data_IF_924201314494
#
_entry.id   IF_924201314494
#
_cell.length_a   1.000
_cell.length_b   1.000
_cell.length_c   1.000
_cell.angle_alpha   90.00
_cell.angle_beta   90.00
_cell.angle_gamma   90.00
#
_symmetry.space_group_name_H-M   'P 1'
#
loop_
_entity.id
_entity.type
_entity.pdbx_description
1 polymer ?
#
# COMPACT_ATOMS: atom_id res chain seq x y z
N UNK A 1 32.14 -41.94 -21.17
CA UNK A 1 31.36 -42.47 -20.11
C UNK A 1 32.10 -42.02 -18.73
N UNK A 2 31.42 -40.95 -18.41
CA UNK A 2 31.10 -40.26 -17.04
C UNK A 2 29.75 -41.04 -16.94
N UNK A 3 30.10 -41.65 -15.85
CA UNK A 3 28.42 -41.90 -15.20
C UNK A 3 28.55 -41.37 -14.09
N UNK A 4 27.64 -40.57 -14.28
CA UNK A 4 26.89 -39.50 -12.56
C UNK A 4 25.99 -40.46 -12.08
N UNK A 5 26.65 -41.08 -10.87
CA UNK A 5 25.92 -40.98 -9.66
C UNK A 5 24.50 -40.87 -9.55
N UNK A 6 23.84 -41.05 -9.36
CA UNK A 6 22.12 -40.22 -8.99
C UNK A 6 22.76 -40.26 -7.32
N UNK A 7 22.36 -39.18 -6.90
CA UNK A 7 22.09 -39.09 -5.18
C UNK A 7 20.68 -39.53 -4.90
N UNK A 8 20.36 -40.88 -4.17
CA UNK A 8 19.59 -41.64 -3.99
C UNK A 8 18.50 -40.67 -3.11
N UNK A 9 17.16 -40.16 -3.33
CA UNK A 9 16.46 -39.44 -1.89
C UNK A 9 17.08 -39.82 -0.15
N UNK A 10 17.20 -40.93 -0.33
CA UNK A 10 18.18 -41.03 1.25
C UNK A 10 19.31 -40.42 1.05
N UNK A 11 20.07 -40.18 1.01
CA UNK A 11 20.97 -38.81 0.77
C UNK A 11 20.44 -37.47 0.86
N UNK A 12 19.65 -36.99 0.11
CA UNK A 12 19.12 -35.91 0.35
C UNK A 12 18.39 -35.29 1.92
N UNK A 13 17.86 -36.47 2.50
CA UNK A 13 16.71 -36.42 3.99
C UNK A 13 18.13 -36.44 4.73
N UNK A 14 19.11 -36.99 4.80
CA UNK A 14 20.14 -37.15 5.46
C UNK A 14 21.35 -35.99 5.73
N UNK A 15 21.48 -35.57 4.22
CA UNK A 15 22.22 -34.20 4.51
C UNK A 15 21.22 -33.18 4.81
N UNK A 16 19.58 -33.09 4.63
CA UNK A 16 18.76 -32.45 5.23
C UNK A 16 18.58 -32.44 6.84
N UNK A 17 18.75 -33.46 7.24
CA UNK A 17 19.10 -33.72 8.59
C UNK A 17 20.66 -33.08 9.51
N UNK A 18 21.67 -33.44 8.83
CA UNK A 18 22.70 -33.04 9.40
C UNK A 18 22.77 -31.66 9.11
N UNK A 19 22.63 -31.00 8.26
CA UNK A 19 22.11 -29.62 8.05
C UNK A 19 21.58 -28.70 8.76
N UNK A 20 20.54 -29.23 9.27
CA UNK A 20 19.41 -28.76 10.59
C UNK A 20 20.08 -29.22 11.96
N UNK A 21 20.58 -30.19 12.18
CA UNK A 21 21.31 -30.61 13.73
C UNK A 21 22.22 -29.30 13.72
N UNK A 22 23.33 -29.54 12.42
CA UNK A 22 24.27 -27.99 12.79
C UNK A 22 23.62 -26.93 13.02
N UNK A 23 22.69 -26.74 12.28
CA UNK A 23 21.98 -25.13 12.32
C UNK A 23 21.35 -24.47 13.71
N UNK A 24 20.19 -26.14 14.28
CA UNK A 24 20.75 -26.33 15.92
C UNK A 24 21.47 -25.89 16.91
N UNK A 25 22.48 -26.51 16.58
CA UNK A 25 23.88 -26.33 17.42
C UNK A 25 24.37 -25.28 17.14
N UNK A 26 24.54 -24.70 16.36
CA UNK A 26 24.58 -23.02 16.19
C UNK A 26 24.15 -22.03 17.19
N UNK A 27 22.55 -22.11 16.68
CA UNK A 27 21.60 -21.32 17.85
C UNK A 27 21.66 -22.01 18.89
N UNK A 28 22.16 -23.06 19.55
CA UNK A 28 22.44 -23.24 20.64
C UNK A 28 23.73 -23.42 21.71
N UNK A 29 24.49 -22.81 20.86
CA UNK A 29 26.08 -22.65 21.27
C UNK A 29 26.19 -21.00 21.77
N UNK A 30 25.34 -20.31 21.75
CA UNK A 30 25.45 -19.07 22.76
C UNK A 30 24.46 -19.38 23.56
N UNK A 31 23.96 -20.15 24.36
CA UNK A 31 23.28 -20.79 25.76
C UNK A 31 24.07 -21.77 26.02
N UNK A 32 25.08 -22.34 25.78
CA UNK A 32 25.92 -23.49 26.23
C UNK A 32 26.42 -22.62 27.68
N UNK A 33 26.62 -23.29 28.88
CA UNK A 33 27.70 -23.05 29.73
C UNK A 33 29.34 -22.60 29.09
N UNK A 34 30.04 -21.34 29.47
CA UNK A 34 31.07 -21.20 29.34
C UNK A 34 32.11 -22.33 29.91
N UNK A 35 32.94 -22.99 29.21
CA UNK A 35 33.63 -24.16 30.08
C UNK A 35 34.90 -23.25 31.53
N UNK A 36 34.39 -23.74 32.32
CA UNK A 36 35.40 -23.11 33.40
C UNK A 36 36.51 -23.79 33.51
N UNK A 37 37.37 -22.87 33.36
CA UNK A 37 39.13 -23.34 33.42
C UNK A 37 39.72 -23.92 34.61
N UNK A 38 38.46 -23.88 35.72
CA UNK A 38 39.28 -25.12 36.99
C UNK A 38 38.57 -26.35 37.30
N UNK A 39 37.88 -26.77 36.33
CA UNK A 39 37.10 -28.31 36.66
C UNK A 39 37.58 -29.39 35.62
N UNK A 40 38.41 -28.47 34.32
CA UNK A 40 38.48 -29.23 32.71
C UNK A 40 39.84 -29.99 32.78
N UNK A 41 39.93 -31.09 33.87
CA UNK A 41 40.68 -32.13 33.90
C UNK A 41 40.06 -33.27 33.52
N UNK A 42 38.99 -33.81 33.14
CA UNK A 42 38.57 -34.46 32.08
C UNK A 42 37.50 -33.41 31.12
N UNK A 43 37.56 -33.53 29.77
CA UNK A 43 36.49 -33.34 28.76
C UNK A 43 34.75 -32.92 28.82
N UNK A 44 34.68 -33.36 30.29
CA UNK A 44 32.88 -33.79 30.70
C UNK A 44 32.56 -32.22 31.02
N UNK A 45 31.71 -31.36 29.82
CA UNK A 45 30.91 -30.62 30.27
C UNK A 45 29.97 -31.02 31.15
N UNK A 46 29.64 -30.61 32.64
CA UNK A 46 28.91 -30.58 33.73
C UNK A 46 27.82 -29.97 33.50
N UNK A 47 26.56 -30.31 32.69
CA UNK A 47 25.16 -29.75 33.03
C UNK A 47 24.42 -29.69 34.78
N UNK A 48 24.49 -29.35 34.72
CA UNK A 48 23.40 -29.43 36.01
C UNK A 48 22.01 -29.22 35.86
N UNK A 49 21.00 -29.79 36.16
CA UNK A 49 19.66 -29.79 36.44
C UNK A 49 18.74 -27.91 36.61
N UNK A 50 19.71 -27.73 37.44
CA UNK A 50 19.33 -26.00 37.18
C UNK A 50 20.12 -24.98 36.26
N UNK A 51 20.70 -25.71 35.46
CA UNK A 51 21.63 -24.83 34.25
C UNK A 51 20.40 -25.46 32.96
N UNK A 52 19.95 -26.93 32.89
CA UNK A 52 19.17 -27.31 32.22
C UNK A 52 17.77 -26.34 32.05
N UNK A 53 17.40 -26.03 33.60
CA UNK A 53 15.88 -25.05 33.47
C UNK A 53 16.45 -23.48 33.12
N UNK A 54 16.92 -23.09 33.52
CA UNK A 54 17.72 -22.25 32.96
C UNK A 54 17.38 -21.76 31.41
N UNK A 55 18.76 -22.88 30.80
CA UNK A 55 18.44 -22.92 29.29
C UNK A 55 17.40 -23.13 28.75
N UNK A 56 16.30 -23.96 29.55
CA UNK A 56 14.94 -24.17 28.95
C UNK A 56 13.92 -22.51 29.22
N UNK A 57 14.35 -21.99 30.69
CA UNK A 57 13.63 -21.08 30.53
C UNK A 57 13.97 -20.02 29.16
N UNK A 58 15.50 -20.11 29.45
CA UNK A 58 16.12 -18.58 28.17
C UNK A 58 15.62 -18.81 26.87
N UNK A 59 15.67 -19.95 26.23
CA UNK A 59 15.06 -20.54 24.96
C UNK A 59 13.21 -20.24 24.73
N UNK A 60 12.85 -20.45 26.24
CA UNK A 60 11.70 -19.87 26.01
C UNK A 60 10.93 -18.39 26.27
N UNK A 61 12.09 -17.31 26.33
CA UNK A 61 11.71 -16.08 26.37
C UNK A 61 12.01 -16.04 25.32
N UNK A 62 13.39 -16.09 24.40
CA UNK A 62 13.42 -15.83 23.52
C UNK A 62 12.44 -16.01 22.36
N UNK A 63 12.13 -17.39 22.26
CA UNK A 63 10.83 -17.93 21.26
C UNK A 63 9.86 -16.24 21.58
N UNK A 64 9.51 -16.45 22.68
CA UNK A 64 8.63 -14.96 22.91
C UNK A 64 8.83 -13.97 22.36
N UNK A 65 10.26 -13.28 22.60
CA UNK A 65 10.52 -12.12 21.98
C UNK A 65 10.50 -12.08 20.83
N UNK A 66 10.67 -13.18 20.02
CA UNK A 66 10.48 -13.43 18.40
C UNK A 66 9.38 -13.55 18.05
N UNK A 67 8.52 -13.92 18.86
CA UNK A 67 7.17 -14.14 18.54
C UNK A 67 6.55 -12.74 18.62
N UNK A 68 7.07 -11.74 19.79
CA UNK A 68 6.81 -10.58 20.02
C UNK A 68 7.06 -9.37 18.45
N UNK A 69 8.21 -9.52 18.53
CA UNK A 69 8.58 -9.22 17.29
C UNK A 69 8.47 -9.20 15.99
N UNK A 70 8.25 -10.81 15.81
CA UNK A 70 6.74 -10.76 14.61
C UNK A 70 5.85 -10.65 14.26
N UNK A 71 5.25 -10.63 15.58
CA UNK A 71 4.52 -9.89 15.85
C UNK A 71 3.28 -8.16 15.45
N UNK A 72 5.25 -7.40 15.50
CA UNK A 72 5.34 -5.93 15.60
C UNK A 72 5.52 -5.83 14.08
N UNK A 73 6.39 -6.95 13.66
CA UNK A 73 7.45 -6.46 12.16
C UNK A 73 6.91 -8.19 11.22
N UNK A 74 5.21 -8.13 10.79
CA UNK A 74 5.20 -9.51 10.15
C UNK A 74 6.29 -9.48 9.10
N UNK A 75 6.50 -10.79 8.91
CA UNK A 75 7.45 -11.25 7.17
C UNK A 75 6.93 -11.55 6.52
N UNK A 76 5.94 -11.37 5.13
CA UNK A 76 4.86 -11.99 4.16
C UNK A 76 6.35 -11.89 3.28
N UNK A 77 7.06 -13.17 2.96
CA UNK A 77 6.95 -13.89 1.27
C UNK A 77 6.50 -14.00 0.65
N UNK A 78 6.71 -13.52 -0.31
CA UNK A 78 5.69 -14.12 -1.55
C UNK A 78 6.84 -14.40 -3.09
N UNK A 79 6.57 -16.01 -3.17
CA UNK A 79 7.40 -16.66 -4.08
C UNK A 79 6.30 -16.85 -5.11
N UNK A 80 7.05 -15.90 -6.57
CA UNK A 80 5.84 -15.89 -7.45
C UNK A 80 6.47 -17.24 -8.43
N UNK A 81 7.44 -17.48 -8.35
CA UNK A 81 8.12 -18.82 -9.13
C UNK A 81 7.79 -20.07 -8.68
N UNK A 82 7.52 -19.87 -7.33
CA UNK A 82 7.22 -21.36 -6.61
C UNK A 82 5.55 -21.51 -6.48
N UNK A 83 4.89 -20.37 -6.90
CA UNK A 83 3.53 -20.26 -6.50
C UNK A 83 3.36 -20.56 -5.03
N UNK A 84 4.04 -19.70 -4.19
CA UNK A 84 4.03 -19.95 -2.87
C UNK A 84 4.00 -18.83 -1.85
N UNK A 85 3.50 -18.47 -0.60
CA UNK A 85 3.75 -17.34 0.15
C UNK A 85 3.89 -18.42 1.83
N UNK A 86 4.49 -17.64 2.52
CA UNK A 86 5.19 -17.87 3.75
C UNK A 86 4.88 -16.38 4.45
N UNK A 87 4.38 -16.47 5.85
CA UNK A 87 3.93 -15.34 6.97
C UNK A 87 4.76 -15.48 8.11
N UNK A 88 6.04 -15.20 8.75
CA UNK A 88 6.70 -14.92 9.53
C UNK A 88 7.43 -16.76 9.59
N UNK A 89 7.31 -17.16 8.20
CA UNK A 89 8.46 -18.19 8.32
C UNK A 89 7.14 -19.67 7.92
N UNK A 90 6.16 -19.85 8.70
CA UNK A 90 4.83 -20.50 8.27
C UNK A 90 4.47 -20.12 6.63
N UNK A 91 4.06 -21.58 6.20
CA UNK A 91 3.41 -21.82 4.53
C UNK A 91 1.69 -21.09 4.52
N UNK A 92 1.72 -19.83 4.00
CA UNK A 92 0.06 -19.56 4.13
C UNK A 92 -0.12 -20.76 2.87
N UNK A 93 -1.54 -21.22 3.74
CA UNK A 93 -2.37 -21.89 2.74
C UNK A 93 -3.60 -20.77 1.51
N UNK A 94 -3.08 -21.22 0.43
CA UNK A 94 -3.65 -20.26 -0.39
C UNK A 94 -5.02 -21.06 -1.14
N UNK A 95 -5.34 -21.98 -0.38
CA UNK A 95 -6.65 -22.76 -0.89
C UNK A 95 -7.39 -23.01 0.06
N UNK A 96 -7.98 -21.54 0.52
CA UNK A 96 -9.35 -21.39 1.88
C UNK A 96 -10.67 -22.22 0.98
N UNK A 97 -11.82 -22.31 2.39
CA UNK A 97 -12.68 -22.95 1.84
C UNK A 97 -13.74 -21.80 1.35
N UNK A 98 -14.55 -22.26 0.44
CA UNK A 98 -15.67 -21.16 -0.04
C UNK A 98 -16.71 -20.58 0.87
N UNK A 99 -16.86 -21.26 1.93
CA UNK A 99 -17.52 -20.83 3.04
C UNK A 99 -16.72 -19.39 3.84
N UNK A 100 -14.91 -19.64 3.90
CA UNK A 100 -14.33 -18.53 4.87
C UNK A 100 -14.43 -17.42 3.73
N UNK A 101 -14.57 -17.84 2.43
CA UNK A 101 -14.28 -16.98 1.26
C UNK A 101 -14.87 -15.85 1.38
N UNK A 102 -16.81 -16.35 0.86
CA UNK A 102 -18.01 -15.86 1.07
C UNK A 102 -18.11 -15.25 2.25
N UNK A 103 -17.76 -15.40 3.67
CA UNK A 103 -17.91 -15.11 4.64
C UNK A 103 -16.77 -13.84 5.19
N UNK A 104 -15.25 -13.74 4.34
CA UNK A 104 -14.71 -12.84 4.33
C UNK A 104 -15.19 -11.51 3.80
N UNK A 105 -15.50 -11.63 2.21
CA UNK A 105 -15.81 -11.22 1.48
C UNK A 105 -17.31 -10.50 1.61
N UNK A 106 -18.22 -10.82 2.18
CA UNK A 106 -19.52 -10.47 3.35
C UNK A 106 -19.27 -9.43 3.99
N UNK A 107 -18.25 -9.77 4.86
CA UNK A 107 -17.59 -8.88 5.63
C UNK A 107 -17.12 -7.33 5.24
N UNK A 108 -15.94 -7.71 4.04
CA UNK A 108 -15.51 -6.48 3.52
C UNK A 108 -16.56 -5.85 2.73
N UNK A 109 -17.44 -6.12 2.82
CA UNK A 109 -18.83 -5.46 1.95
C UNK A 109 -19.67 -4.62 2.56
N UNK A 110 -20.02 -5.20 3.87
CA UNK A 110 -20.50 -4.72 5.12
C UNK A 110 -19.80 -3.83 5.52
N UNK A 111 -18.88 -3.94 5.62
CA UNK A 111 -17.39 -2.89 5.91
C UNK A 111 -17.49 -1.37 5.15
N UNK A 112 -17.79 -1.75 4.03
CA UNK A 112 -17.60 -1.03 3.24
C UNK A 112 -18.90 0.02 2.92
N UNK A 113 -20.19 -0.75 3.19
CA UNK A 113 -21.36 -0.36 3.15
C UNK A 113 -21.53 0.80 4.24
N UNK A 114 -20.82 0.11 5.60
CA UNK A 114 -20.60 0.68 6.74
C UNK A 114 -20.18 2.82 6.44
N UNK A 115 -19.85 3.25 5.61
CA UNK A 115 -19.89 4.32 4.93
C UNK A 115 -20.25 5.11 4.28
N UNK A 116 -21.80 4.69 4.13
CA UNK A 116 -23.02 5.24 3.78
C UNK A 116 -23.75 6.43 4.86
N UNK A 117 -22.91 5.62 6.35
CA UNK A 117 -23.27 6.80 7.67
C UNK A 117 -22.47 8.18 7.83
N UNK A 118 -21.73 8.09 6.80
CA UNK A 118 -20.89 9.50 6.46
C UNK A 118 -21.39 10.60 5.94
N UNK A 119 -20.95 11.58 6.44
CA UNK A 119 -21.33 13.05 6.13
C UNK A 119 -20.61 13.45 5.15
N UNK A 120 -21.17 13.55 4.30
CA UNK A 120 -19.90 14.58 2.82
C UNK A 120 -20.44 13.58 1.28
N UNK A 121 -18.90 13.64 0.94
CA UNK A 121 -18.93 12.55 -0.36
C UNK A 121 -18.88 11.27 -0.40
N UNK A 122 -19.98 10.18 0.58
CA UNK A 122 -19.39 9.22 0.80
C UNK A 122 -19.11 7.89 -0.42
N UNK A 123 -20.49 8.30 -1.40
CA UNK A 123 -20.33 7.48 -2.48
C UNK A 123 -18.92 7.53 -3.20
N UNK A 124 -18.05 8.67 -3.25
CA UNK A 124 -16.81 9.23 -4.28
C UNK A 124 -15.76 8.60 -2.62
N UNK A 125 -16.28 8.60 -1.46
CA UNK A 125 -15.27 7.94 -0.68
C UNK A 125 -15.13 6.30 -0.97
N UNK A 126 -16.06 5.47 -1.09
CA UNK A 126 -16.15 4.12 -1.22
C UNK A 126 -15.27 3.50 -2.91
N UNK A 127 -15.45 4.74 -3.46
CA UNK A 127 -14.98 4.30 -5.16
C UNK A 127 -13.26 4.53 -4.38
N UNK A 128 -12.59 5.38 -3.82
CA UNK A 128 -10.95 5.75 -3.43
C UNK A 128 -10.82 4.87 -2.19
N UNK A 129 -11.61 4.04 -1.48
CA UNK A 129 -10.81 2.95 -0.50
C UNK A 129 -11.30 2.36 -1.23
N UNK A 130 -12.03 1.39 -2.29
CA UNK A 130 -11.72 0.32 -3.06
C UNK A 130 -11.07 0.66 -3.91
N UNK A 131 -10.15 1.25 -4.80
CA UNK A 131 -9.19 1.71 -5.14
C UNK A 131 -7.63 1.66 -4.37
N UNK A 132 -7.81 2.05 -3.84
CA UNK A 132 -7.04 2.23 -2.64
C UNK A 132 -6.45 0.86 -2.15
N UNK A 133 -7.60 0.08 -1.65
CA UNK A 133 -7.86 -1.66 -1.46
C UNK A 133 -6.96 -2.14 -2.77
N UNK A 134 -7.28 -1.84 -3.64
CA UNK A 134 -6.87 -3.01 -4.50
C UNK A 134 -5.30 -2.88 -4.78
N UNK A 135 -4.60 -1.83 -4.73
CA UNK A 135 -3.38 -1.65 -4.69
C UNK A 135 -2.59 -1.79 -3.17
N UNK A 136 -3.76 -1.81 -2.57
CA UNK A 136 -2.95 -2.29 -0.73
C UNK A 136 -2.55 -3.63 -1.43
N UNK A 137 -3.52 -4.39 -1.88
CA UNK A 137 -3.25 -6.14 -1.59
C UNK A 137 -2.23 -5.97 -2.78
N UNK A 138 -2.48 -5.60 -3.77
CA UNK A 138 -1.37 -6.18 -4.81
C UNK A 138 0.05 -5.50 -4.31
N UNK A 139 0.34 -4.81 -3.34
CA UNK A 139 1.44 -3.89 -3.35
C UNK A 139 2.68 -4.70 -2.39
N UNK A 140 2.50 -6.08 -2.27
CA UNK A 140 3.71 -7.04 -1.69
C UNK A 140 4.45 -7.97 -2.86
N UNK A 141 3.57 -7.13 -4.64
CA UNK A 141 4.48 -7.67 -5.76
C UNK A 141 4.70 -6.62 -6.39
N UNK A 142 4.99 -5.28 -6.36
CA UNK A 142 5.29 -4.50 -6.67
C UNK A 142 7.15 -4.53 -6.28
N UNK A 143 7.68 -4.88 -5.47
CA UNK A 143 9.03 -5.00 -5.58
C UNK A 143 9.41 -5.90 -6.37
N UNK A 144 8.63 -7.29 -7.07
CA UNK A 144 9.06 -8.04 -7.75
C UNK A 144 9.02 -7.68 -9.43
N UNK A 145 7.76 -6.78 -9.72
CA UNK A 145 7.57 -6.43 -10.86
C UNK A 145 9.14 -4.80 -11.18
N UNK A 146 9.38 -4.55 -9.92
CA UNK A 146 9.97 -2.82 -9.99
C UNK A 146 11.63 -4.15 -10.64
N UNK A 147 11.94 -5.00 -9.76
CA UNK A 147 13.24 -5.49 -9.91
C UNK A 147 13.03 -6.11 -11.52
N UNK A 148 11.97 -6.36 -11.54
CA UNK A 148 12.09 -7.36 -13.26
C UNK A 148 12.07 -5.97 -14.35
N UNK A 149 11.55 -4.84 -13.98
CA UNK A 149 11.61 -3.90 -15.09
C UNK A 149 12.88 -3.18 -14.91
N UNK A 150 13.41 -2.90 -13.83
CA UNK A 150 14.69 -2.86 -13.62
C UNK A 150 15.64 -3.16 -14.57
N UNK A 151 15.78 -4.85 -14.66
CA UNK A 151 17.06 -5.77 -15.39
C UNK A 151 16.49 -5.89 -16.59
N UNK A 152 15.66 -4.69 -17.36
CA UNK A 152 15.11 -4.89 -18.72
C UNK A 152 14.71 -3.48 -19.35
N UNK A 153 15.25 -2.48 -18.23
CA UNK A 153 15.20 -1.04 -18.52
C UNK A 153 13.75 -0.59 -18.95
N UNK A 154 13.31 -1.46 -18.53
CA UNK A 154 11.76 -0.73 -18.74
C UNK A 154 11.13 0.40 -17.55
N UNK A 155 10.49 0.85 -17.76
CA UNK A 155 10.13 2.58 -16.67
C UNK A 155 8.70 1.63 -15.30
N UNK A 156 9.42 2.25 -14.05
CA UNK A 156 9.24 1.28 -13.00
C UNK A 156 7.77 2.63 -12.32
N UNK A 157 7.63 3.59 -12.97
CA UNK A 157 6.49 4.24 -12.42
C UNK A 157 5.35 3.98 -12.26
N UNK A 158 4.83 2.78 -13.42
CA UNK A 158 3.89 2.32 -13.05
C UNK A 158 3.34 1.14 -12.01
N UNK A 159 4.49 1.07 -11.53
CA UNK A 159 4.60 0.06 -9.94
C UNK A 159 5.05 0.78 -8.51
N UNK A 160 3.53 1.41 -8.39
CA UNK A 160 3.88 2.21 -7.38
C UNK A 160 4.29 1.72 -5.44
N UNK A 161 5.42 2.05 -4.88
CA UNK A 161 5.15 1.16 -3.53
C UNK A 161 4.83 2.17 -2.29
N UNK A 162 4.14 2.97 -2.75
CA UNK A 162 4.11 4.00 -1.77
C UNK A 162 2.50 4.14 -2.06
N UNK A 163 1.79 4.61 -0.68
CA UNK A 163 0.29 5.22 -0.67
C UNK A 163 0.04 5.71 0.16
N UNK A 164 -0.52 7.12 -0.10
CA UNK A 164 -0.85 8.59 0.64
C UNK A 164 -2.55 8.45 1.29
N UNK A 165 -2.83 7.72 1.89
CA UNK A 165 -4.29 8.34 2.61
C UNK A 165 -4.53 9.85 3.26
N UNK A 166 -5.40 10.59 2.67
CA UNK A 166 -5.33 12.08 3.53
C UNK A 166 -6.44 12.61 3.26
N UNK A 167 -6.64 13.87 4.10
CA UNK A 167 -8.06 14.35 4.14
C UNK A 167 -8.91 14.22 5.74
N UNK A 168 -10.12 14.54 5.55
CA UNK A 168 -10.74 15.11 6.72
C UNK A 168 -10.67 14.35 7.82
N UNK A 169 -10.50 14.75 8.85
CA UNK A 169 -10.28 14.06 10.41
C UNK A 169 -11.93 13.26 10.46
N UNK A 170 -11.81 12.01 11.02
CA UNK A 170 -12.85 11.00 11.30
C UNK A 170 -13.25 10.31 9.86
N UNK A 171 -12.37 10.37 9.03
CA UNK A 171 -12.61 9.62 7.64
C UNK A 171 -12.73 7.99 7.70
N UNK A 172 -12.59 7.58 9.10
CA UNK A 172 -12.10 6.27 9.02
C UNK A 172 -10.65 5.48 8.60
N UNK A 173 -9.93 6.62 8.53
CA UNK A 173 -8.54 5.88 7.49
C UNK A 173 -7.51 5.29 8.49
N UNK A 174 -7.48 5.42 9.93
CA UNK A 174 -6.69 4.52 10.56
C UNK A 174 -7.30 3.25 10.78
N UNK A 175 -8.52 3.18 10.60
CA UNK A 175 -9.56 1.57 10.64
C UNK A 175 -9.26 1.29 9.44
N UNK A 176 -9.44 1.89 8.11
CA UNK A 176 -9.71 1.25 7.07
C UNK A 176 -8.48 -0.13 6.89
N UNK A 177 -7.14 0.74 7.35
CA UNK A 177 -5.85 0.70 6.81
C UNK A 177 -5.86 -0.58 7.87
N UNK A 178 -5.99 -0.42 9.12
CA UNK A 178 -6.15 -1.68 10.45
C UNK A 178 -6.99 -3.08 9.55
N UNK A 179 -8.32 -2.36 8.82
CA UNK A 179 -8.76 -3.95 8.47
C UNK A 179 -8.49 -3.94 6.90
N UNK A 180 -7.44 -3.69 6.11
CA UNK A 180 -6.77 -4.24 4.90
C UNK A 180 -5.38 -4.98 5.43
N UNK A 181 -4.81 -4.62 6.19
CA UNK A 181 -3.70 -5.43 7.01
C UNK A 181 -4.20 -6.58 7.56
N UNK A 182 -5.18 -6.79 8.85
CA UNK A 182 -5.90 -7.74 9.40
C UNK A 182 -6.65 -8.80 8.00
N UNK A 183 -7.01 -8.30 6.61
CA UNK A 183 -7.37 -9.20 5.69
C UNK A 183 -6.15 -9.99 5.09
N UNK A 184 -4.71 -9.43 5.40
CA UNK A 184 -3.83 -10.09 4.27
C UNK A 184 -3.17 -10.82 5.33
N UNK A 185 -2.85 -10.86 6.97
CA UNK A 185 -1.75 -11.12 7.61
C UNK A 185 -2.45 -11.74 8.84
N UNK A 186 -3.79 -10.84 8.84
CA UNK A 186 -4.28 -12.07 10.19
C UNK A 186 -4.31 -10.79 11.71
N UNK A 187 -2.75 -9.76 11.37
CA UNK A 187 -2.78 -9.63 12.50
C UNK A 187 -3.03 -7.56 12.55
N UNK A 188 -2.49 -6.77 13.27
CA UNK A 188 -2.42 -5.88 13.77
C UNK A 188 -1.08 -5.09 13.92
N UNK A 189 0.00 -4.97 13.32
CA UNK A 189 1.31 -4.50 13.64
C UNK A 189 0.90 -2.87 14.04
N UNK A 190 1.33 -2.68 15.09
CA UNK A 190 1.62 -0.70 15.35
C UNK A 190 2.98 -0.28 15.39
N UNK A 191 3.11 -0.18 14.33
CA UNK A 191 4.11 1.13 13.98
C UNK A 191 4.10 2.64 14.52
N UNK A 192 4.39 2.59 15.20
CA UNK A 192 4.29 4.43 16.01
C UNK A 192 4.82 5.90 14.55
N UNK A 193 4.58 6.69 14.65
CA UNK A 193 4.77 7.49 13.67
C UNK A 193 6.10 8.17 13.75
N UNK A 194 6.58 8.31 15.68
CA UNK A 194 7.81 8.93 15.80
C UNK A 194 9.27 8.30 15.04
N UNK A 195 8.66 6.89 14.96
CA UNK A 195 9.97 6.14 14.25
C UNK A 195 10.01 6.19 12.45
N UNK A 196 9.65 7.51 12.01
CA UNK A 196 9.40 7.48 10.51
C UNK A 196 10.62 8.24 10.29
N UNK A 197 12.10 7.96 10.38
CA UNK A 197 13.22 8.53 9.59
C UNK A 197 13.90 7.80 8.42
N UNK A 198 14.54 7.78 7.61
CA UNK A 198 14.44 7.24 6.07
C UNK A 198 15.19 6.12 6.32
N UNK A 199 16.28 5.90 7.50
CA UNK A 199 16.99 5.35 7.80
C UNK A 199 16.44 3.99 8.41
N UNK A 200 15.13 4.30 9.25
CA UNK A 200 14.34 3.67 9.87
C UNK A 200 13.34 2.72 8.54
N UNK A 201 12.77 3.93 7.92
CA UNK A 201 11.98 2.82 7.10
C UNK A 201 12.53 1.93 6.07
N UNK A 202 14.36 2.20 5.28
CA UNK A 202 14.74 1.54 4.28
C UNK A 202 14.97 0.18 5.16
N UNK A 203 15.01 0.35 6.49
CA UNK A 203 15.72 -0.74 7.51
C UNK A 203 14.41 -1.50 7.54
N UNK A 204 13.10 -1.25 8.02
CA UNK A 204 11.73 -1.78 7.97
C UNK A 204 11.40 -2.11 6.50
N UNK A 205 11.82 -1.64 5.81
CA UNK A 205 11.59 -2.18 4.39
C UNK A 205 12.30 -3.82 4.32
N UNK A 206 13.26 -3.64 4.76
CA UNK A 206 14.08 -4.94 4.74
C UNK A 206 14.08 -5.75 6.16
N UNK A 207 13.22 -5.78 7.07
CA UNK A 207 12.87 -6.38 8.07
C UNK A 207 11.77 -6.75 8.02
N UNK A 208 10.21 -6.24 7.39
CA UNK A 208 9.21 -6.05 7.30
C UNK A 208 8.62 -7.14 5.68
N UNK A 209 9.60 -7.15 4.82
CA UNK A 209 9.31 -7.20 3.41
C UNK A 209 8.14 -7.24 3.17
N UNK A 210 7.22 -8.42 2.19
CA UNK A 210 5.95 -7.82 1.71
C UNK A 210 5.04 -7.67 2.14
N UNK A 211 4.94 -7.27 3.78
CA UNK A 211 4.18 -7.05 4.53
C UNK A 211 3.94 -5.34 4.33
N UNK A 212 3.04 -4.70 3.77
CA UNK A 212 2.85 -3.11 3.93
C UNK A 212 2.84 -2.69 5.65
N UNK A 213 3.98 -1.37 5.36
CA UNK A 213 4.24 -0.58 6.74
C UNK A 213 3.30 0.05 5.85
N UNK A 214 2.47 0.41 7.70
CA UNK A 214 1.86 1.78 7.77
C UNK A 214 2.45 2.41 8.85
N UNK A 215 2.26 3.63 8.13
CA UNK A 215 2.15 5.14 8.89
C UNK A 215 1.64 5.89 9.77
N UNK A 216 0.42 5.73 10.66
CA UNK A 216 -0.13 6.64 10.75
C UNK A 216 -0.22 8.03 11.27
N UNK A 217 -1.22 8.97 11.36
CA UNK A 217 -1.14 10.31 11.71
C UNK A 217 0.11 11.42 11.75
N UNK A 218 0.99 11.07 10.29
CA UNK A 218 1.81 11.82 10.25
C UNK A 218 1.61 12.77 9.99
N UNK A 219 2.11 14.22 10.40
CA UNK A 219 2.23 15.30 10.77
C UNK A 219 2.65 16.08 9.25
N UNK A 220 2.30 17.76 8.69
CA UNK A 220 2.59 18.09 7.58
C UNK A 220 4.04 18.32 7.69
N UNK A 221 4.99 18.73 8.48
CA UNK A 221 6.11 18.78 8.85
C UNK A 221 7.06 17.65 8.73
N UNK A 222 6.68 16.54 9.05
CA UNK A 222 7.27 14.76 8.91
C UNK A 222 7.04 14.71 7.56
N UNK A 223 5.97 15.30 6.83
CA UNK A 223 5.71 14.53 5.57
C UNK A 223 6.84 15.43 4.44
N UNK A 224 7.09 16.39 4.48
CA UNK A 224 7.94 17.25 4.15
C UNK A 224 9.13 17.19 4.42
N UNK A 225 9.49 16.60 5.13
CA UNK A 225 11.11 16.82 5.89
C UNK A 225 11.64 15.21 5.75
N UNK A 226 10.26 13.85 5.62
CA UNK A 226 11.16 13.04 5.47
C UNK A 226 10.39 12.21 4.73
N UNK A 227 8.94 12.05 4.32
CA UNK A 227 8.40 11.43 3.22
C UNK A 227 8.65 11.88 1.79
N UNK A 228 8.45 13.30 1.28
CA UNK A 228 8.70 13.82 0.27
C UNK A 228 10.23 13.33 -0.75
N UNK A 229 11.21 13.11 0.32
CA UNK A 229 12.84 12.72 -0.26
C UNK A 229 12.66 11.43 -0.46
N UNK A 230 12.29 10.43 0.61
CA UNK A 230 12.40 9.18 0.51
C UNK A 230 10.87 8.23 -0.35
N UNK A 231 10.00 8.97 -0.97
CA UNK A 231 9.15 9.34 -1.97
C UNK A 231 9.71 9.28 -3.47
N UNK A 232 10.89 10.13 -3.26
CA UNK A 232 11.48 10.72 -4.77
C UNK A 232 12.89 9.70 -5.17
N UNK A 233 13.57 9.23 -3.49
CA UNK A 233 14.56 8.20 -4.05
C UNK A 233 13.94 7.06 -4.22
N UNK A 234 13.21 6.51 -5.38
CA UNK A 234 13.01 5.35 -6.15
C UNK A 234 13.77 4.52 -6.41
N UNK A 235 14.90 4.13 -6.28
CA UNK A 235 15.94 3.52 -6.70
C UNK A 235 16.38 2.65 -5.42
N UNK A 236 15.31 2.39 -4.16
CA UNK A 236 15.47 1.26 -3.11
C UNK A 236 15.38 0.23 -3.55
N UNK A 237 16.44 -1.00 -3.32
CA UNK A 237 16.16 -2.21 -4.10
C UNK A 237 16.81 -2.98 -4.74
N UNK A 238 16.77 -2.07 -5.88
CA UNK A 238 16.99 -2.11 -7.55
C UNK A 238 18.63 -2.97 -7.30
N UNK A 239 19.47 -1.99 -6.30
CA UNK A 239 20.90 -2.42 -6.42
C UNK A 239 21.41 -3.97 -5.77
N UNK A 240 20.44 -4.30 -4.90
CA UNK A 240 20.19 -5.64 -4.08
C UNK A 240 19.53 -6.42 -4.67
N UNK A 241 18.60 -6.64 -5.78
CA UNK A 241 17.60 -7.09 -6.21
C UNK A 241 17.05 -7.59 -5.01
N UNK A 242 16.42 -6.84 -4.50
CA UNK A 242 15.31 -6.78 -2.98
C UNK A 242 14.35 -7.05 -4.07
N UNK A 243 13.57 -8.33 -4.22
CA UNK A 243 12.15 -8.49 -4.58
C UNK A 243 10.41 -8.86 -3.43
N UNK A 244 11.40 -8.69 -2.61
CA UNK A 244 10.34 -8.71 -1.77
C UNK A 244 10.32 -7.73 -0.25
N UNK A 245 10.74 -6.22 -0.60
CA UNK A 245 10.90 -4.87 0.05
C UNK A 245 8.90 -4.77 0.21
N UNK A 246 8.61 -4.16 1.51
CA UNK A 246 7.61 -3.72 1.80
C UNK A 246 6.86 -2.22 1.18
N UNK A 247 5.64 -2.24 1.10
CA UNK A 247 5.28 -1.47 0.24
C UNK A 247 5.24 0.01 1.74
N UNK A 248 4.89 1.07 1.58
CA UNK A 248 4.77 2.22 2.93
C UNK A 248 3.50 2.95 2.21
N UNK A 249 2.69 2.93 3.41
CA UNK A 249 1.36 3.53 3.46
C UNK A 249 1.75 4.79 4.77
N UNK A 250 1.27 5.93 4.17
CA UNK A 250 1.18 6.93 5.08
C UNK A 250 -0.25 7.56 5.24
N UNK A 251 -0.75 7.66 5.94
CA UNK A 251 -1.92 8.43 6.42
C UNK A 251 -1.61 10.18 7.22
N UNK A 252 -2.70 10.54 6.92
CA UNK A 252 -1.98 12.29 6.97
C UNK A 252 -3.33 12.71 7.65
N UNK A 253 -3.66 13.89 7.66
CA UNK A 253 -4.62 14.61 7.86
C UNK A 253 -4.64 15.67 6.85
N UNK A 254 -5.88 16.87 6.82
CA UNK A 254 -5.52 18.04 5.93
C UNK A 254 -5.14 18.72 5.99
N UNK A 255 -4.11 19.10 6.92
CA UNK A 255 -2.85 19.52 6.96
C UNK A 255 -1.92 19.54 6.06
N UNK A 256 -2.18 18.04 5.51
CA UNK A 256 -1.13 17.79 4.12
C UNK A 256 -2.06 18.47 3.20
N UNK A 257 -1.64 19.72 3.06
CA UNK A 257 -3.05 20.52 1.99
C UNK A 257 -2.45 20.28 -0.01
N UNK A 258 -1.44 20.26 -0.58
CA UNK A 258 -0.89 19.81 -1.52
C UNK A 258 0.32 19.08 -1.41
N UNK A 259 0.04 17.89 -2.26
CA UNK A 259 0.94 17.01 -2.62
C UNK A 259 1.79 17.53 -3.85
N UNK A 260 3.65 17.63 -4.11
CA UNK A 260 4.23 18.31 -5.46
C UNK A 260 3.76 17.02 -6.32
N UNK A 261 3.89 17.11 -7.96
CA UNK A 261 3.61 16.79 -8.86
C UNK A 261 4.47 14.90 -8.83
N UNK A 262 5.74 15.47 -8.01
CA UNK A 262 6.98 14.20 -8.13
C UNK A 262 6.73 13.28 -7.32
N UNK A 263 5.80 13.73 -6.49
CA UNK A 263 5.07 12.56 -5.48
C UNK A 263 3.69 12.00 -5.82
N UNK A 264 2.72 12.57 -6.54
CA UNK A 264 1.90 12.32 -7.14
C UNK A 264 2.06 11.04 -8.31
N UNK A 265 2.77 11.43 -8.93
CA UNK A 265 3.43 10.00 -10.42
C UNK A 265 4.18 8.60 -9.86
N UNK A 266 4.14 9.10 -8.29
CA UNK A 266 5.15 7.70 -7.13
C UNK A 266 4.20 7.09 -6.31
N UNK A 267 2.99 7.61 -6.01
CA UNK A 267 2.23 7.25 -4.80
C UNK A 267 0.95 7.39 -5.37
N UNK A 268 0.18 5.96 -4.63
CA UNK A 268 -1.30 5.62 -4.67
C UNK A 268 -2.27 7.04 -3.86
N UNK A 269 -2.91 7.89 -4.48
CA UNK A 269 -3.10 8.53 -3.83
C UNK A 269 -5.03 8.43 -3.36
N UNK A 270 -5.28 8.13 -1.85
CA UNK A 270 -6.67 8.22 -1.67
C UNK A 270 -7.32 9.43 -0.79
N UNK A 271 -7.49 10.14 -1.59
CA UNK A 271 -7.95 11.45 -0.93
C UNK A 271 -9.62 11.67 -0.49
N UNK A 272 -9.77 11.68 1.00
CA UNK A 272 -10.74 11.37 1.53
C UNK A 272 -11.96 12.72 1.87
N UNK A 273 -13.05 13.08 1.68
CA UNK A 273 -13.29 14.64 1.97
C UNK A 273 -14.98 13.94 3.06
N UNK A 274 -15.00 12.64 3.08
CA UNK A 274 -16.19 12.34 3.94
C UNK A 274 -15.91 11.90 5.42
N UNK A 275 -16.74 12.29 6.46
CA UNK A 275 -16.17 12.11 7.68
C UNK A 275 -17.77 11.91 8.94
N UNK A 276 -17.30 11.39 9.77
CA UNK A 276 -18.36 10.78 10.80
C UNK A 276 -18.71 11.95 11.90
N UNK A 277 -19.96 12.39 12.46
CA UNK A 277 -19.52 13.20 13.40
C UNK A 277 -18.72 12.35 14.88
N UNK A 278 -18.44 13.80 16.05
CA UNK A 278 -18.16 12.62 17.32
C UNK A 278 -18.99 12.22 18.16
N UNK A 279 -20.33 12.11 18.08
CA UNK A 279 -21.47 11.32 18.65
C UNK A 279 -21.34 10.24 17.56
N UNK A 280 -21.24 9.82 16.63
CA UNK A 280 -21.29 8.68 15.55
C UNK A 280 -20.14 7.84 15.70
N UNK A 281 -19.08 8.42 15.53
CA UNK A 281 -17.55 7.87 16.20
C UNK A 281 -17.85 6.73 17.38
N UNK A 282 -18.32 7.16 18.43
CA UNK A 282 -18.30 6.93 19.68
C UNK A 282 -19.32 5.88 19.74
N UNK A 283 -20.09 5.52 18.94
CA UNK A 283 -21.46 5.01 18.31
C UNK A 283 -20.99 3.62 17.87
N UNK A 284 -20.21 3.42 16.97
CA UNK A 284 -19.92 2.91 15.53
C UNK A 284 -19.61 1.48 16.53
N UNK A 285 -20.34 0.49 16.59
CA UNK A 285 -20.04 -0.79 16.81
C UNK A 285 -19.09 -1.51 15.52
N UNK A 286 -20.01 -1.16 14.50
CA UNK A 286 -19.96 -2.30 13.08
C UNK A 286 -18.89 -2.54 12.87
N UNK A 287 -17.44 -1.40 12.35
CA UNK A 287 -16.31 -1.22 12.29
C UNK A 287 -15.57 -2.43 12.95
N UNK A 288 -15.75 -2.23 14.30
CA UNK A 288 -15.15 -3.10 15.47
C UNK A 288 -15.72 -4.62 15.32
N UNK A 289 -16.54 -4.66 15.19
CA UNK A 289 -17.35 -6.18 14.96
C UNK A 289 -17.00 -6.77 13.89
N UNK A 290 -16.65 -6.21 12.73
CA UNK A 290 -16.03 -6.60 11.30
C UNK A 290 -14.83 -6.72 11.67
N UNK A 291 -14.08 -5.58 12.26
CA UNK A 291 -12.72 -6.09 12.31
C UNK A 291 -12.14 -7.18 13.44
N UNK A 292 -13.12 -7.45 14.19
CA UNK A 292 -13.05 -8.95 15.15
C UNK A 292 -12.91 -10.20 13.91
N UNK A 293 -13.95 -10.22 13.28
CA UNK A 293 -14.23 -10.94 12.67
C UNK A 293 -13.86 -11.65 11.37
N UNK A 294 -13.03 -10.73 10.64
CA UNK A 294 -12.39 -10.46 9.47
C UNK A 294 -11.50 -11.41 9.52
N UNK A 295 -11.42 -12.72 8.72
CA UNK A 295 -10.66 -13.16 8.51
C UNK A 295 -9.47 -13.09 7.00
N UNK A 296 -8.13 -13.92 7.02
CA UNK A 296 -7.86 -14.03 5.66
C UNK A 296 -8.17 -14.62 4.25
N UNK A 297 -8.76 -15.33 4.30
CA UNK A 297 -9.58 -16.43 3.50
C UNK A 297 -9.53 -15.35 1.80
N UNK A 298 -10.31 -14.25 2.15
CA UNK A 298 -10.38 -13.55 0.69
C UNK A 298 -9.00 -12.96 0.14
N UNK A 299 -8.24 -12.36 1.27
CA UNK A 299 -6.78 -12.58 0.58
C UNK A 299 -6.01 -13.73 0.29
N UNK A 300 -5.97 -14.69 0.40
CA UNK A 300 -5.41 -15.74 0.42
C UNK A 300 -5.90 -16.07 -1.19
N UNK A 301 -6.65 -16.44 -1.42
CA UNK A 301 -7.27 -16.43 -2.38
C UNK A 301 -7.65 -15.51 -4.11
N UNK A 302 -7.73 -14.26 -3.40
CA UNK A 302 -6.99 -12.95 -4.48
C UNK A 302 -5.55 -13.59 -4.86
N UNK A 303 -4.79 -14.09 -3.79
CA UNK A 303 -3.53 -14.48 -3.90
C UNK A 303 -2.93 -15.71 -4.62
N UNK A 304 -3.59 -16.24 -4.59
CA UNK A 304 -3.24 -17.73 -5.20
C UNK A 304 -3.68 -17.20 -6.50
N UNK A 305 -4.85 -16.55 -7.61
CA UNK A 305 -5.19 -16.14 -8.44
C UNK A 305 -4.26 -14.97 -8.90
N UNK A 306 -3.24 -14.48 -8.20
CA UNK A 306 -2.49 -13.09 -8.90
C UNK A 306 -1.36 -14.03 -8.98
N UNK A 307 -0.72 -14.92 -8.13
CA UNK A 307 0.09 -15.83 -8.61
C UNK A 307 0.23 -16.73 -9.83
N UNK A 308 -0.75 -16.89 -9.83
CA UNK A 308 -1.28 -17.55 -11.68
C UNK A 308 -1.14 -16.53 -12.62
N UNK A 309 -1.48 -15.33 -12.17
CA UNK A 309 -0.92 -14.39 -13.63
C UNK A 309 0.31 -13.89 -13.92
N UNK A 310 1.48 -13.87 -12.55
CA UNK A 310 2.59 -13.04 -12.13
C UNK A 310 3.48 -13.54 -13.37
N UNK A 311 3.69 -15.22 -13.55
CA UNK A 311 4.55 -15.58 -14.68
C UNK A 311 4.50 -14.25 -16.35
N UNK A 312 3.27 -14.27 -17.06
CA UNK A 312 3.20 -13.57 -17.77
C UNK A 312 3.17 -11.98 -17.62
N UNK A 313 2.72 -11.58 -16.34
CA UNK A 313 3.31 -10.17 -16.13
C UNK A 313 5.06 -10.22 -16.03
N UNK A 314 5.63 -11.15 -15.47
CA UNK A 314 6.58 -10.78 -15.60
C UNK A 314 7.61 -11.27 -16.86
N UNK A 315 6.74 -12.29 -17.86
CA UNK A 315 7.19 -11.95 -18.94
C UNK A 315 7.20 -10.80 -20.17
N UNK A 316 5.77 -10.30 -20.10
CA UNK A 316 5.28 -9.46 -20.69
C UNK A 316 6.97 -8.07 -20.37
N UNK A 317 7.63 -7.98 -19.37
CA UNK A 317 8.42 -7.01 -18.77
C UNK A 317 9.72 -7.27 -19.06
N UNK A 318 9.82 -8.33 -20.31
CA UNK A 318 11.20 -9.06 -21.22
C UNK A 318 11.40 -8.43 -22.32
N UNK A 319 10.08 -8.28 -22.57
CA UNK A 319 9.55 -7.66 -24.35
C UNK A 319 9.68 -6.41 -24.35
N UNK A 320 10.95 -5.31 -25.10
CA UNK A 320 11.11 -4.10 -25.46
C UNK A 320 10.06 -3.56 -26.37
N UNK A 321 9.52 -4.49 -27.00
CA UNK A 321 8.16 -4.36 -27.97
C UNK A 321 6.78 -4.08 -27.18
N UNK A 322 6.81 -4.63 -25.81
CA UNK A 322 5.31 -4.49 -25.48
C UNK A 322 5.34 -3.33 -24.69
N UNK A 323 4.16 -2.85 -24.68
CA UNK A 323 3.47 -1.55 -23.03
C UNK A 323 3.71 -2.46 -21.65
N UNK A 324 4.79 -1.73 -20.77
CA UNK A 324 4.62 -2.05 -19.78
C UNK A 324 3.00 -3.16 -19.21
N UNK A 325 3.07 -3.65 -18.58
CA UNK A 325 1.62 -4.22 -17.72
C UNK A 325 1.08 -3.95 -16.97
N UNK A 326 -0.39 -4.10 -16.87
CA UNK A 326 -1.03 -3.39 -15.90
C UNK A 326 -1.50 -4.39 -14.76
N UNK A 327 -0.45 -4.27 -13.71
CA UNK A 327 -0.67 -4.81 -12.49
C UNK A 327 -1.94 -4.74 -11.70
N UNK A 328 -2.17 -3.66 -11.34
CA UNK A 328 -3.21 -3.03 -11.04
C UNK A 328 -4.58 -2.97 -11.58
N UNK A 329 -4.90 -3.62 -13.16
CA UNK A 329 -5.80 -3.57 -13.87
C UNK A 329 -5.89 -5.19 -13.45
N UNK A 330 -5.55 -6.24 -13.50
CA UNK A 330 -5.07 -7.46 -13.43
C UNK A 330 -5.64 -8.05 -11.90
N UNK A 331 -5.10 -7.19 -11.42
CA UNK A 331 -5.21 -7.23 -9.57
C UNK A 331 -6.73 -6.90 -9.12
N UNK A 332 -7.09 -5.85 -10.07
CA UNK A 332 -8.90 -4.85 -10.22
C UNK A 332 -9.65 -6.74 -10.23
N UNK A 333 -9.65 -7.19 -11.47
CA UNK A 333 -10.27 -7.86 -12.76
C UNK A 333 -10.27 -9.16 -11.26
N UNK A 334 -9.71 -9.63 -10.73
CA UNK A 334 -9.08 -10.60 -9.76
C UNK A 334 -10.21 -10.58 -8.24
N UNK A 335 -9.91 -9.04 -7.77
CA UNK A 335 -10.74 -8.52 -6.83
C UNK A 335 -11.97 -8.87 -7.09
N UNK A 336 -12.89 -8.55 -8.67
CA UNK A 336 -14.18 -8.35 -8.78
C UNK A 336 -14.67 -9.61 -8.97
N UNK A 337 -13.83 -10.28 -9.41
CA UNK A 337 -13.96 -11.94 -10.08
C UNK A 337 -14.39 -12.42 -9.00
N UNK A 338 -13.42 -12.38 -7.66
CA UNK A 338 -13.70 -12.99 -6.30
C UNK A 338 -14.82 -12.41 -5.65
N UNK A 339 -15.10 -11.30 -6.16
CA UNK A 339 -16.52 -10.57 -5.32
C UNK A 339 -18.15 -11.38 -6.25
N UNK A 340 -17.63 -11.19 -7.48
CA UNK A 340 -18.91 -12.09 -8.31
C UNK A 340 -19.04 -13.08 -7.70
N UNK A 341 -17.64 -14.05 -7.92
CA UNK A 341 -18.47 -15.64 -7.58
C UNK A 341 -18.60 -16.05 -5.85
N UNK A 342 -17.72 -15.36 -5.07
CA UNK A 342 -18.35 -15.45 -3.57
C UNK A 342 -19.08 -14.58 -2.63
N UNK A 343 -19.67 -13.32 -3.30
CA UNK A 343 -20.48 -12.47 -2.79
C UNK A 343 -21.78 -12.58 -3.54
N UNK A 344 -22.50 -11.60 -3.68
CA UNK A 344 -23.89 -11.35 -4.17
C UNK A 344 -23.84 -11.31 -5.67
N UNK A 345 -24.69 -11.44 -6.32
CA UNK A 345 -24.70 -11.41 -7.74
C UNK A 345 -25.40 -10.25 -8.32
N UNK A 346 -25.51 -8.96 -7.36
CA UNK A 346 -25.46 -7.99 -7.93
C UNK A 346 -24.07 -7.18 -6.73
N UNK A 347 -23.08 -6.68 -7.84
CA UNK A 347 -22.08 -6.19 -7.10
C UNK A 347 -22.55 -4.25 -7.14
N UNK A 348 -22.51 -3.53 -5.70
CA UNK A 348 -22.32 -2.04 -5.63
C UNK A 348 -21.24 -1.29 -6.69
N UNK A 349 -21.66 -0.36 -7.33
CA UNK A 349 -20.97 0.31 -7.81
C UNK A 349 -19.58 1.11 -8.14
N UNK A 350 -19.33 0.88 -6.68
CA UNK A 350 -17.71 1.25 -6.70
C UNK A 350 -17.01 -0.12 -7.02
N UNK A 351 -17.16 -1.21 -7.25
CA UNK A 351 -16.76 -2.30 -6.93
C UNK A 351 -16.46 -2.67 -8.28
N UNK A 352 -15.19 -1.90 -9.18
CA UNK A 352 -15.26 -2.32 -10.78
C UNK A 352 -14.20 -2.68 -11.09
N UNK A 353 -14.06 -3.03 -12.52
CA UNK A 353 -12.41 -3.16 -12.75
C UNK A 353 -11.80 -1.52 -12.58
N UNK A 354 -10.69 -1.27 -12.38
CA UNK A 354 -9.49 -0.43 -12.09
C UNK A 354 -8.61 -0.55 -13.64
N UNK A 355 -7.81 0.58 -13.84
CA UNK A 355 -6.46 0.74 -14.58
C UNK A 355 -5.62 1.49 -14.12
N UNK A 356 -4.77 1.50 -14.66
CA UNK A 356 -3.30 2.99 -14.13
C UNK A 356 -4.40 4.62 -14.56
N UNK A 357 -5.51 4.44 -15.15
CA UNK A 357 -6.18 5.81 -15.78
C UNK A 357 -6.52 6.08 -14.46
N UNK A 358 -6.79 5.13 -13.78
CA UNK A 358 -8.09 5.48 -12.33
C UNK A 358 -7.12 5.79 -11.10
N UNK A 359 -5.84 5.97 -11.06
CA UNK A 359 -4.54 6.19 -10.09
C UNK A 359 -4.14 7.47 -10.85
N UNK A 360 -3.69 7.56 -11.81
CA UNK A 360 -2.48 8.23 -12.24
C UNK A 360 -2.94 9.46 -13.42
N UNK A 361 -3.93 9.20 -14.16
CA UNK A 361 -4.95 10.57 -14.96
C UNK A 361 -4.59 11.78 -14.52
N UNK A 362 -4.85 12.63 -15.63
CA UNK A 362 -4.54 14.17 -15.18
C UNK A 362 -5.59 14.45 -14.02
N UNK A 363 -7.29 13.76 -14.65
CA UNK A 363 -8.49 14.56 -13.82
C UNK A 363 -8.77 13.78 -12.84
N UNK A 364 -7.84 12.51 -12.32
CA UNK A 364 -7.75 12.32 -11.29
C UNK A 364 -6.73 12.66 -9.94
N UNK A 365 -5.59 13.27 -11.28
CA UNK A 365 -4.64 14.10 -9.75
C UNK A 365 -5.22 15.46 -9.23
N UNK A 366 -6.24 15.67 -10.52
CA UNK A 366 -6.56 16.94 -10.66
C UNK A 366 -8.33 17.71 -10.32
N UNK A 367 -9.02 16.49 -9.61
CA UNK A 367 -10.06 16.46 -9.14
C UNK A 367 -10.57 17.59 -8.42
N UNK A 368 -9.77 17.66 -7.07
CA UNK A 368 -9.55 19.15 -6.57
C UNK A 368 -9.55 20.34 -6.93
N UNK A 369 -8.65 20.41 -7.79
CA UNK A 369 -8.59 21.33 -8.72
C UNK A 369 -9.89 22.13 -9.72
N UNK A 370 -9.92 21.01 -9.95
CA UNK A 370 -11.51 20.71 -10.97
C UNK A 370 -12.80 21.05 -10.59
N UNK A 371 -13.17 20.32 -8.91
CA UNK A 371 -13.98 21.21 -8.23
C UNK A 371 -14.20 22.26 -7.38
N UNK A 372 -12.90 22.83 -7.21
CA UNK A 372 -12.97 24.35 -6.80
C UNK A 372 -13.29 25.40 -8.03
N UNK A 373 -12.14 24.69 -9.15
CA UNK A 373 -12.70 25.92 -10.52
C UNK A 373 -14.17 25.96 -10.37
N UNK A 374 -14.90 25.01 -10.81
CA UNK A 374 -16.51 24.67 -10.81
C UNK A 374 -17.00 25.36 -9.91
N UNK A 375 -17.20 25.04 -8.44
CA UNK A 375 -17.52 25.70 -7.82
C UNK A 375 -17.48 27.43 -7.35
N UNK A 376 -16.00 27.76 -7.79
CA UNK A 376 -15.40 29.00 -7.63
C UNK A 376 -16.43 30.02 -9.16
N UNK A 377 -16.36 29.36 -10.13
CA UNK A 377 -17.44 29.68 -11.62
C UNK A 377 -18.99 29.47 -11.17
N UNK A 378 -19.34 28.25 -10.20
CA UNK A 378 -21.09 28.76 -9.80
C UNK A 378 -21.40 30.07 -8.75
N UNK A 379 -20.42 30.14 -7.99
CA UNK A 379 -20.66 31.42 -6.58
C UNK A 379 -20.06 32.22 -7.13
N UNK A 380 -18.75 32.70 -8.03
CA UNK A 380 -18.27 34.14 -8.21
C UNK A 380 -17.21 33.95 -9.74
N UNK A 381 -18.78 34.30 -10.76
CA UNK A 381 -17.94 34.49 -12.15
C UNK A 381 -17.17 35.80 -12.17
N UNK A 382 -16.97 36.63 -11.34
CA UNK A 382 -16.49 37.88 -11.12
C UNK A 382 -14.85 37.67 -11.03
N UNK A 383 -14.44 36.50 -9.84
CA UNK A 383 -12.96 36.46 -10.37
C UNK A 383 -12.67 35.37 -11.24
N UNK A 384 -13.22 35.39 -12.37
CA UNK A 384 -12.80 34.92 -13.94
C UNK A 384 -12.83 35.72 -14.60
N UNK A 385 -11.37 35.89 -15.24
CA UNK A 385 -11.73 37.17 -16.76
C UNK A 385 -11.51 36.06 -17.65
N UNK A 386 -11.94 35.74 -18.77
CA UNK A 386 -12.13 35.21 -19.60
C UNK A 386 -12.00 35.94 -21.03
N UNK A 387 -10.47 35.41 -21.99
CA UNK A 387 -10.03 36.05 -23.04
C UNK A 387 -10.42 35.22 -24.10
N UNK A 388 -11.35 35.38 -24.79
CA UNK A 388 -11.57 34.66 -26.13
C UNK A 388 -10.21 34.81 -27.16
N UNK A 389 -9.98 36.14 -27.43
CA UNK A 389 -8.99 36.48 -28.24
C UNK A 389 -7.68 36.04 -28.13
N UNK A 390 -7.38 36.06 -26.69
CA UNK A 390 -5.58 35.60 -26.49
C UNK A 390 -5.88 33.81 -25.89
N UNK A 391 -6.79 32.87 -26.28
CA UNK A 391 -7.56 32.17 -25.48
C UNK A 391 -7.02 31.61 -24.14
N UNK A 392 -6.98 33.05 -23.12
CA UNK A 392 -6.75 32.69 -21.92
C UNK A 392 -7.53 32.72 -21.31
N UNK A 393 -7.94 31.54 -19.89
CA UNK A 393 -8.63 32.13 -18.75
C UNK A 393 -7.96 32.33 -17.69
N UNK A 394 -8.51 33.40 -16.72
CA UNK A 394 -7.62 34.37 -15.35
C UNK A 394 -8.54 34.15 -14.30
N UNK A 395 -8.35 33.14 -13.45
CA UNK A 395 -9.05 32.72 -12.24
C UNK A 395 -8.30 34.00 -11.07
N UNK A 396 -8.48 34.72 -10.26
CA UNK A 396 -8.39 35.29 -9.16
C UNK A 396 -8.41 34.35 -7.35
N UNK A 397 -7.62 33.80 -7.56
CA UNK A 397 -7.73 32.96 -5.98
C UNK A 397 -7.78 33.67 -4.61
N UNK A 398 -8.11 35.19 -4.73
CA UNK A 398 -8.20 36.17 -3.64
C UNK A 398 -6.80 36.59 -2.67
N UNK A 399 -6.05 34.72 -2.54
CA UNK A 399 -4.60 35.45 -1.70
C UNK A 399 -3.21 34.30 -2.69
N UNK A 400 -2.60 35.05 -3.00
CA UNK A 400 -1.39 34.55 -3.38
C UNK A 400 -0.94 33.10 -2.83
N UNK A 401 -1.50 32.52 -1.45
CA UNK A 401 -0.97 31.29 -1.03
C UNK A 401 -1.80 29.82 -1.51
N UNK A 402 -3.05 30.44 -2.11
CA UNK A 402 -4.28 29.69 -2.99
C UNK A 402 -3.79 29.32 -4.30
N UNK A 403 -3.52 30.27 -4.95
CA UNK A 403 -2.48 30.48 -6.22
C UNK A 403 -1.88 29.22 -6.89
N UNK A 404 -0.76 29.18 -5.73
CA UNK A 404 0.08 28.94 -5.62
C UNK A 404 -0.57 27.33 -5.36
N UNK A 405 -1.04 27.24 -4.26
CA UNK A 405 -1.86 25.86 -4.23
C UNK A 405 -2.48 24.97 -5.13
N UNK A 406 -3.45 25.83 -5.82
CA UNK A 406 -3.97 25.25 -7.44
C UNK A 406 -3.05 24.99 -8.27
N UNK A 407 -1.93 25.90 -8.41
CA UNK A 407 -0.94 26.00 -9.60
C UNK A 407 -0.12 24.12 -9.07
N UNK A 408 -0.17 23.34 -8.12
CA UNK A 408 0.63 22.13 -7.78
C UNK A 408 -0.51 20.90 -8.02
N UNK A 409 -1.96 21.18 -8.59
CA UNK A 409 -2.53 20.21 -8.62
C UNK A 409 -3.10 20.36 -9.97
N UNK A 410 -2.77 21.49 -10.79
CA UNK A 410 -3.16 21.79 -12.22
C UNK A 410 -2.42 21.06 -12.81
N UNK A 411 -2.92 20.05 -13.90
CA UNK A 411 -2.48 19.43 -15.23
C UNK A 411 -1.02 20.87 -16.05
N UNK A 412 -0.20 20.40 -16.25
CA UNK A 412 0.59 20.64 -17.40
C UNK A 412 -0.20 21.02 -18.69
N UNK A 413 -0.94 20.35 -19.12
CA UNK A 413 -1.83 20.23 -20.59
C UNK A 413 -2.76 21.84 -20.03
N UNK A 414 -2.87 22.07 -19.05
CA UNK A 414 -3.70 23.62 -18.79
C UNK A 414 -2.65 24.77 -19.28
N UNK A 415 -1.25 24.52 -20.09
CA UNK A 415 -0.09 25.39 -19.53
C UNK A 415 -0.12 27.00 -18.62
N UNK A 416 -1.06 26.30 -17.13
CA UNK A 416 -0.86 27.29 -16.19
C UNK A 416 0.41 27.96 -15.88
N UNK A 417 -0.04 29.27 -15.47
CA UNK A 417 1.08 30.16 -14.80
C UNK A 417 0.40 31.29 -13.78
N UNK A 418 1.38 31.61 -12.84
CA UNK A 418 0.84 32.42 -11.63
C UNK A 418 1.19 33.65 -12.03
N UNK A 419 0.51 34.60 -11.99
CA UNK A 419 0.84 36.26 -11.80
C UNK A 419 -0.17 36.90 -10.68
N UNK A 420 1.08 36.74 -9.11
CA UNK A 420 0.22 37.38 -8.17
C UNK A 420 -0.72 36.46 -7.47
N UNK A 421 -1.88 36.64 -7.50
CA UNK A 421 -3.36 36.36 -6.84
C UNK A 421 -4.26 35.55 -7.84
N UNK A 422 -3.52 35.47 -9.20
CA UNK A 422 -4.00 35.14 -10.61
C UNK A 422 -3.59 33.84 -11.00
N UNK A 423 -4.06 32.78 -11.38
CA UNK A 423 -3.62 31.71 -12.28
C UNK A 423 -4.28 31.72 -13.48
N UNK A 424 -3.74 31.96 -14.35
CA UNK A 424 -3.41 32.32 -16.10
C UNK A 424 -3.72 31.13 -16.65
N UNK A 425 -4.17 29.84 -17.28
CA UNK A 425 -4.98 29.16 -17.66
C UNK A 425 -4.91 29.25 -19.49
N UNK A 426 -4.78 28.02 -20.09
CA UNK A 426 -5.45 27.75 -21.91
C UNK A 426 -6.82 27.51 -21.96
N UNK A 427 -7.69 28.51 -22.21
CA UNK A 427 -9.04 28.43 -22.26
C UNK A 427 -9.91 27.42 -22.95
N UNK A 428 -9.06 26.77 -23.84
CA UNK A 428 -9.50 25.69 -24.58
C UNK A 428 -9.43 24.76 -24.05
N UNK A 429 -7.96 24.03 -23.55
CA UNK A 429 -7.99 22.84 -22.64
C UNK A 429 -8.76 23.17 -21.14
N UNK A 430 -8.36 24.28 -20.53
CA UNK A 430 -9.62 24.51 -19.26
C UNK A 430 -10.98 23.96 -19.91
N UNK A 431 -11.46 24.41 -20.76
CA UNK A 431 -12.86 24.02 -20.88
C UNK A 431 -13.28 22.29 -21.01
N UNK A 432 -12.15 21.97 -21.43
CA UNK A 432 -12.09 20.02 -21.57
C UNK A 432 -11.83 19.81 -20.19
N UNK A 433 -11.05 20.13 -19.47
CA UNK A 433 -10.47 19.92 -18.12
C UNK A 433 -11.37 19.76 -16.93
N UNK A 434 -11.91 21.15 -17.08
CA UNK A 434 -12.81 21.67 -15.77
C UNK A 434 -14.19 21.28 -16.42
N UNK A 435 -14.68 20.79 -17.64
CA UNK A 435 -16.02 20.63 -18.01
C UNK A 435 -16.78 21.89 -18.18
N UNK A 436 -16.54 22.97 -18.48
CA UNK A 436 -17.25 24.45 -18.06
C UNK A 436 -16.59 24.69 -18.95
N UNK A 437 -17.99 25.46 -19.87
CA UNK A 437 -17.72 26.24 -20.92
C UNK A 437 -17.12 27.66 -20.44
N UNK A 438 -16.99 28.43 -19.39
CA UNK A 438 -16.96 29.46 -19.15
C UNK A 438 -17.33 30.71 -19.96
N UNK A 439 -18.35 30.37 -20.52
CA UNK A 439 -19.66 31.14 -20.73
C UNK A 439 -20.21 32.34 -19.51
N UNK A 440 -19.87 33.46 -19.88
CA UNK A 440 -20.82 34.18 -18.64
C UNK A 440 -22.00 34.99 -19.35
N UNK A 441 -23.20 34.43 -19.25
CA UNK A 441 -24.41 34.70 -19.88
C UNK A 441 -24.82 36.22 -19.90
N UNK A 442 -25.21 36.93 -20.99
CA UNK A 442 -25.65 38.07 -21.20
C UNK A 442 -27.01 38.13 -20.31
N UNK A 443 -26.83 38.27 -19.03
CA UNK A 443 -28.21 38.56 -18.10
C UNK A 443 -27.83 40.09 -17.85
N UNK A 444 -28.57 41.01 -18.90
CA UNK A 444 -29.11 42.66 -18.28
C UNK A 444 -30.14 42.11 -17.70
N UNK A 445 -29.95 42.71 -15.95
CA UNK A 445 -30.90 43.68 -15.84
C UNK A 445 -30.05 44.43 -15.08
#
# INVERSE_FOLDING_TARGET
MIELTEATADDATEVKFILDVHNLADKLKPYMPRQDKKTSKQGKTIISATQIVKLRRQIQNEKIKEKELRSEYPQLIIDADKQSATLNGEALNLHPTEEEIRHDVGLFRDYMDGYSRFHGDYEGMQYRYFEFANWFFCSPLMATMRDMAARFDQQRLPYPVFGLVYGQSKAGKTSFLETLLKMMIGQKPKISAPDFTRSGIENLKRTVQGAPIIVDDLTNTRFNQHAIETIKNDDFGVSDHLTHYSAVVISANEDVKAVAPEVIRRTVICRVEAGLTNTEVMRSNVVRSVQQKIGTAFYREYLRRMLEQMPDLLDQLKDDETEAPDILQISSEIIVAVMQQFGSDVLPDYIRTLSLENYFSEHVTGKYAIKLIQNAWRTSKKSFVVNKHSNELRYNAGVPYEADRLMKELPETLEAHKSREWVVMNLQTAREFFDVNFRKGLWRF
#
